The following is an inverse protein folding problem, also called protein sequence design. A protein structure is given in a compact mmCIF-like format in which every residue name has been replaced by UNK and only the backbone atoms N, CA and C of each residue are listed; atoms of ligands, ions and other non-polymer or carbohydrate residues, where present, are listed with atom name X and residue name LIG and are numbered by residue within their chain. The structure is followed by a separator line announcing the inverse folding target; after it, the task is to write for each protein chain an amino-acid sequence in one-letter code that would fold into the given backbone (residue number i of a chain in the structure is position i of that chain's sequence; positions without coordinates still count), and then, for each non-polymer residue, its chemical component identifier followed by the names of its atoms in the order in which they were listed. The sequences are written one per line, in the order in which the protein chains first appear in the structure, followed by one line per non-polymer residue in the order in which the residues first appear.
data_IF_505838648314
#
_entry.id   IF_505838648314
#
_cell.length_a   1.000
_cell.length_b   1.000
_cell.length_c   1.000
_cell.angle_alpha   90.00
_cell.angle_beta   90.00
_cell.angle_gamma   90.00
#
_symmetry.space_group_name_H-M   'P 1'
#
loop_
_entity.id
_entity.type
_entity.pdbx_description
1 polymer ?
#
# COMPACT_ATOMS: atom_id res chain seq x y z
N UNK A 1 11.82 -17.92 -3.23
CA UNK A 1 11.48 -16.13 -3.16
C UNK A 1 10.84 -16.07 -1.61
N UNK A 2 11.93 -15.01 -0.78
CA UNK A 2 11.05 -15.20 0.50
C UNK A 2 10.66 -13.56 0.60
N UNK A 3 9.12 -13.43 0.96
CA UNK A 3 8.34 -12.52 1.34
C UNK A 3 8.20 -12.23 2.06
N UNK A 4 8.45 -10.65 2.58
CA UNK A 4 7.91 -10.08 4.12
C UNK A 4 6.56 -9.19 3.52
N UNK A 5 5.46 -9.32 4.66
CA UNK A 5 4.18 -8.78 4.84
C UNK A 5 4.94 -7.54 6.20
N UNK A 6 4.62 -6.15 6.38
CA UNK A 6 4.44 -5.32 6.71
C UNK A 6 3.01 -4.51 7.33
N UNK A 7 2.61 -5.08 8.35
CA UNK A 7 1.37 -4.70 8.48
C UNK A 7 1.81 -3.38 9.66
N UNK A 8 1.32 -2.17 9.50
CA UNK A 8 1.79 -0.97 10.64
C UNK A 8 0.51 -0.71 11.26
N UNK A 9 -0.08 -0.17 12.37
CA UNK A 9 -0.92 0.43 12.75
C UNK A 9 -0.26 1.04 14.25
N UNK A 10 -1.23 2.10 14.10
CA UNK A 10 -1.16 3.40 15.49
C UNK A 10 -2.20 3.20 16.78
N UNK A 11 -3.12 2.44 16.46
CA UNK A 11 -4.57 2.28 17.25
C UNK A 11 -5.09 1.00 16.76
N UNK A 12 -5.17 -0.30 17.61
CA UNK A 12 -6.15 -1.07 17.56
C UNK A 12 -7.12 -0.95 17.50
N UNK A 13 -7.84 -1.58 16.13
CA UNK A 13 -8.98 -1.43 15.91
C UNK A 13 -9.64 -2.36 15.40
N UNK A 14 -11.08 -2.35 14.82
CA UNK A 14 -11.64 -3.58 14.01
C UNK A 14 -11.22 -4.38 12.80
N UNK A 15 -10.53 -2.92 12.34
CA UNK A 15 -9.55 -3.32 10.95
C UNK A 15 -8.83 -3.96 10.97
N UNK A 16 -7.91 -3.86 11.97
CA UNK A 16 -6.69 -4.50 12.51
C UNK A 16 -6.73 -5.76 12.97
N UNK A 17 -7.67 -6.16 13.97
CA UNK A 17 -8.40 -7.37 14.04
C UNK A 17 -8.62 -8.42 12.98
N UNK A 18 -9.49 -7.44 12.31
CA UNK A 18 -9.91 -8.55 11.09
C UNK A 18 -8.44 -8.48 9.86
N UNK A 19 -7.51 -7.75 10.17
CA UNK A 19 -6.51 -8.39 9.30
C UNK A 19 -5.53 -9.61 9.72
N UNK A 20 -5.50 -9.49 11.39
CA UNK A 20 -4.90 -10.66 12.06
C UNK A 20 -5.56 -11.74 11.83
N UNK A 21 -7.22 -11.68 11.92
CA UNK A 21 -7.66 -12.99 11.82
C UNK A 21 -8.16 -13.57 10.09
N UNK A 22 -8.33 -13.07 8.97
CA UNK A 22 -9.00 -12.79 7.99
C UNK A 22 -7.30 -12.94 6.88
N UNK A 23 -6.28 -12.39 6.92
CA UNK A 23 -5.31 -11.84 5.99
C UNK A 23 -3.86 -12.52 6.60
N UNK A 24 -3.55 -13.03 7.87
CA UNK A 24 -2.51 -13.60 8.28
C UNK A 24 -2.45 -15.19 8.50
N UNK A 25 -1.51 -15.70 7.26
CA UNK A 25 -2.04 -17.49 7.94
C UNK A 25 -0.59 -17.42 7.58
N UNK A 26 -0.25 -19.20 7.83
CA UNK A 26 1.10 -19.65 7.86
C UNK A 26 1.81 -20.29 6.41
N UNK A 27 2.91 -19.69 6.12
CA UNK A 27 3.34 -20.10 5.11
C UNK A 27 5.08 -20.09 5.30
N UNK A 28 5.55 -21.29 4.71
CA UNK A 28 7.39 -20.94 4.89
C UNK A 28 7.99 -20.08 4.61
N UNK A 29 7.53 -19.84 2.49
CA UNK A 29 7.93 -18.77 2.37
C UNK A 29 7.71 -17.50 2.91
N UNK A 30 6.88 -16.82 3.37
CA UNK A 30 6.11 -15.53 3.57
C UNK A 30 6.30 -15.38 5.55
N UNK A 31 6.60 -14.40 5.54
CA UNK A 31 6.57 -13.99 7.18
C UNK A 31 5.99 -12.71 7.21
N UNK A 32 4.86 -12.68 8.14
CA UNK A 32 4.52 -11.27 8.36
C UNK A 32 4.77 -10.87 9.82
N UNK A 33 5.43 -9.40 9.47
CA UNK A 33 5.58 -8.47 10.31
C UNK A 33 4.56 -7.42 11.24
N UNK A 34 4.45 -8.03 12.10
CA UNK A 34 3.27 -6.80 12.78
C UNK A 34 3.97 -5.27 13.13
N UNK A 35 3.61 -4.74 13.05
CA UNK A 35 4.02 -3.37 13.44
C UNK A 35 3.31 -1.93 14.59
N UNK A 36 3.64 -2.54 15.73
CA UNK A 36 2.62 -1.61 16.99
C UNK A 36 3.44 0.17 16.61
N UNK A 37 2.78 0.65 16.01
CA UNK A 37 3.45 2.36 15.85
C UNK A 37 2.85 3.22 16.96
N UNK A 38 3.15 3.09 17.87
CA UNK A 38 2.45 3.97 19.44
C UNK A 38 1.50 3.39 19.83
N UNK A 39 0.71 2.20 19.38
CA UNK A 39 -0.31 1.98 20.88
C UNK A 39 -0.02 1.33 21.93
N UNK A 40 -0.80 1.62 22.76
CA UNK A 40 -0.91 1.34 24.18
C UNK A 40 -1.23 -0.05 23.88
N UNK A 41 -1.95 -0.50 23.72
CA UNK A 41 -3.00 -1.81 23.43
C UNK A 41 -2.07 -2.94 22.65
N UNK A 42 -2.10 -3.56 23.05
CA UNK A 42 -1.42 -4.65 22.40
C UNK A 42 -2.28 -5.63 21.71
N UNK A 43 -2.01 -6.11 20.52
CA UNK A 43 -2.64 -7.21 19.57
C UNK A 43 -2.54 -8.64 20.02
N UNK A 44 -3.72 -9.15 19.78
CA UNK A 44 -3.59 -11.06 19.95
C UNK A 44 -3.14 -11.32 18.50
N UNK A 45 -1.83 -11.38 18.67
CA UNK A 45 -1.41 -12.45 17.10
C UNK A 45 -1.15 -13.95 17.56
N UNK A 46 -0.99 -14.66 16.45
CA UNK A 46 -0.43 -15.98 15.99
C UNK A 46 0.61 -16.22 16.26
N UNK A 47 1.47 -17.28 16.58
CA UNK A 47 2.75 -17.33 17.79
C UNK A 47 3.71 -17.29 16.30
N UNK A 48 3.68 -17.40 14.49
CA UNK A 48 4.21 -17.78 13.49
C UNK A 48 4.41 -15.57 13.23
N UNK A 49 3.82 -15.27 13.85
CA UNK A 49 3.82 -13.87 13.56
C UNK A 49 4.95 -12.86 14.14
N UNK A 50 5.91 -12.12 13.49
CA UNK A 50 7.24 -11.41 14.26
C UNK A 50 6.01 -10.36 14.42
N UNK A 51 6.35 -9.81 15.87
CA UNK A 51 5.90 -8.24 16.64
C UNK A 51 7.06 -7.40 16.50
N UNK A 52 6.86 -6.35 16.07
CA UNK A 52 8.13 -5.06 16.51
C UNK A 52 7.09 -3.52 17.17
N UNK A 53 7.28 -3.23 17.92
CA UNK A 53 6.97 -2.48 18.80
C UNK A 53 7.97 -1.12 18.78
N UNK A 54 7.20 0.39 18.22
CA UNK A 54 8.12 1.13 18.25
C UNK A 54 7.27 2.76 18.29
N UNK A 55 7.54 3.91 18.90
CA UNK A 55 6.86 5.40 19.10
C UNK A 55 6.65 5.79 17.59
N UNK A 56 5.42 6.38 17.72
CA UNK A 56 4.72 6.72 16.27
C UNK A 56 5.97 7.76 15.93
N UNK A 57 6.65 7.90 15.30
CA UNK A 57 8.23 8.74 14.70
C UNK A 57 7.18 8.38 13.59
N UNK A 58 7.00 9.47 12.31
CA UNK A 58 7.37 9.63 11.25
C UNK A 58 5.49 8.81 10.14
N UNK A 59 4.72 8.49 10.74
CA UNK A 59 3.66 7.95 10.75
C UNK A 59 3.88 6.49 10.43
N UNK A 60 2.97 5.52 9.39
CA UNK A 60 3.56 4.60 8.69
C UNK A 60 4.27 4.11 8.18
N UNK A 61 4.89 5.41 7.51
CA UNK A 61 6.47 5.23 6.65
C UNK A 61 7.77 5.35 7.96
N UNK A 62 7.32 5.70 9.08
CA UNK A 62 8.51 5.58 10.07
C UNK A 62 8.62 4.07 10.48
N UNK A 63 7.30 3.47 10.88
CA UNK A 63 7.03 2.56 11.24
C UNK A 63 7.59 1.15 10.67
N UNK A 64 7.26 1.51 9.07
CA UNK A 64 7.91 0.41 8.35
C UNK A 64 9.41 0.37 8.06
N UNK A 65 9.85 1.81 8.43
CA UNK A 65 10.99 2.64 8.27
C UNK A 65 12.08 1.66 9.31
N UNK A 66 11.72 1.74 10.95
CA UNK A 66 12.60 1.26 11.57
C UNK A 66 12.57 -0.37 12.14
N UNK A 67 11.24 -0.94 11.45
CA UNK A 67 11.48 -2.31 11.71
C UNK A 67 12.17 -3.34 10.53
N UNK A 68 12.21 -2.42 9.09
CA UNK A 68 12.82 -2.61 8.37
C UNK A 68 14.24 -2.88 8.41
N UNK A 69 14.75 -1.56 8.79
CA UNK A 69 16.19 -0.96 9.07
C UNK A 69 16.58 -1.91 10.40
N UNK A 70 15.76 -2.47 11.42
CA UNK A 70 16.52 -2.81 12.37
C UNK A 70 17.10 -4.05 12.11
N UNK A 71 18.31 -4.01 12.63
CA UNK A 71 19.24 -5.50 12.15
C UNK A 71 19.69 -5.25 10.99
N UNK A 72 19.01 -4.93 10.32
CA UNK A 72 18.89 -4.57 8.51
C UNK A 72 18.52 -5.86 7.80
N UNK A 73 16.94 -5.75 8.96
CA UNK A 73 15.67 -7.07 8.43
C UNK A 73 15.19 -7.17 7.07
N UNK A 74 15.51 -6.25 6.36
CA UNK A 74 15.14 -6.20 4.89
C UNK A 74 15.56 -6.81 3.83
N UNK A 75 17.23 -7.42 4.02
CA UNK A 75 18.02 -7.79 3.82
C UNK A 75 18.04 -9.89 3.58
N UNK A 76 16.58 -10.28 4.10
CA UNK A 76 16.69 -11.20 4.26
C UNK A 76 15.75 -12.11 3.06
N UNK A 77 15.00 -11.08 2.59
CA UNK A 77 13.90 -10.81 1.90
C UNK A 77 13.99 -10.52 0.52
N UNK A 78 13.38 -11.37 -0.26
CA UNK A 78 13.63 -10.70 -1.91
C UNK A 78 12.11 -10.10 -2.17
N UNK A 79 11.07 -10.02 -1.53
CA UNK A 79 10.03 -9.11 -1.86
C UNK A 79 8.78 -8.33 -0.60
N UNK A 80 8.35 -7.43 -0.71
CA UNK A 80 7.72 -6.46 0.13
C UNK A 80 6.31 -6.36 -0.30
N UNK A 81 5.17 -7.08 1.01
CA UNK A 81 4.27 -5.89 1.14
C UNK A 81 3.64 -5.03 2.01
N UNK A 82 3.65 -4.01 1.83
CA UNK A 82 3.60 -2.77 2.70
C UNK A 82 1.98 -2.80 3.16
N UNK A 83 1.08 -2.90 3.94
CA UNK A 83 -0.11 -2.81 4.48
C UNK A 83 -0.07 -1.62 5.59
N UNK A 84 -0.85 -1.00 5.68
CA UNK A 84 -1.15 0.64 7.00
C UNK A 84 -2.72 -0.47 7.30
N UNK A 85 -3.26 0.50 8.64
CA UNK A 85 -4.28 -0.17 9.56
C UNK A 85 -5.72 0.97 8.60
N UNK A 86 -5.24 1.69 7.98
CA UNK A 86 -6.21 2.04 6.71
C UNK A 86 -7.26 0.68 5.76
N UNK A 87 -6.14 -0.23 5.25
CA UNK A 87 -6.71 -1.38 4.56
C UNK A 87 -8.09 -2.22 5.60
N UNK A 88 -9.06 -2.57 5.07
CA UNK A 88 -9.77 -3.36 5.06
C UNK A 88 -10.09 -4.24 4.21
N UNK A 89 -10.22 -5.52 4.33
CA UNK A 89 -10.02 -6.95 3.65
C UNK A 89 -9.27 -7.90 4.25
N UNK A 90 -8.37 -9.10 3.49
CA UNK A 90 -8.75 -9.44 1.91
C UNK A 90 -10.40 -9.68 1.93
N UNK A 91 -10.59 -9.04 0.92
CA UNK A 91 -11.80 -9.49 0.12
C UNK A 91 -11.50 -10.09 -1.10
N UNK A 92 -11.77 -11.25 -1.35
CA UNK A 92 -11.28 -12.51 -2.08
C UNK A 92 -13.01 -13.45 -2.34
N UNK A 93 -13.08 -13.42 -3.80
CA UNK A 93 -14.59 -14.55 -3.82
C UNK A 93 -14.16 -15.75 -3.22
N UNK A 94 -15.17 -16.24 -2.98
CA UNK A 94 -15.36 -17.71 -2.57
C UNK A 94 -14.95 -18.86 -2.73
N UNK A 95 -14.79 -18.72 -4.71
CA UNK A 95 -13.65 -19.33 -5.63
C UNK A 95 -12.75 -19.13 -5.58
N UNK A 96 -11.72 -18.22 -4.96
CA UNK A 96 -10.39 -18.39 -5.32
C UNK A 96 -9.65 -18.78 -4.05
N UNK A 97 -8.66 -19.58 -4.19
CA UNK A 97 -8.12 -21.02 -3.68
C UNK A 97 -6.46 -20.26 -3.78
N UNK A 98 -5.83 -18.92 -4.07
CA UNK A 98 -4.54 -18.67 -4.54
C UNK A 98 -4.16 -17.99 -2.48
N UNK A 99 -3.14 -17.27 -2.87
CA UNK A 99 -3.15 -16.61 -1.43
C UNK A 99 -3.58 -15.04 -1.74
N UNK A 100 -3.89 -14.03 -1.50
CA UNK A 100 -3.90 -13.07 -1.52
C UNK A 100 -2.16 -11.86 -1.88
N UNK A 101 -1.76 -12.46 -0.87
CA UNK A 101 -0.28 -12.09 -1.78
C UNK A 101 -0.12 -12.09 -2.96
N UNK A 102 -0.28 -13.20 -3.42
CA UNK A 102 0.19 -13.42 -5.34
C UNK A 102 -0.64 -12.55 -5.80
N UNK A 103 -1.56 -12.07 -5.42
CA UNK A 103 -2.54 -11.21 -6.26
C UNK A 103 -1.46 -9.66 -6.81
N UNK A 104 -0.63 -8.95 -5.34
CA UNK A 104 0.00 -8.00 -5.81
C UNK A 104 1.34 -8.37 -6.01
N UNK A 105 1.91 -9.61 -5.96
CA UNK A 105 3.20 -9.89 -6.55
C UNK A 105 3.25 -9.85 -7.85
N UNK A 106 2.32 -10.57 -8.80
CA UNK A 106 1.79 -10.97 -9.89
C UNK A 106 1.51 -9.55 -10.45
N UNK A 107 1.42 -8.80 -9.77
CA UNK A 107 1.69 -7.01 -10.74
C UNK A 107 2.95 -6.80 -10.83
N UNK A 108 3.59 -7.19 -9.96
CA UNK A 108 5.07 -6.80 -10.38
C UNK A 108 5.79 -7.59 -11.82
N UNK A 109 6.91 -7.01 -12.35
CA UNK A 109 6.91 -7.15 -13.59
C UNK A 109 8.56 -6.41 -13.92
N UNK A 110 8.98 -6.95 -14.97
CA UNK A 110 10.32 -6.14 -15.37
C UNK A 110 10.17 -4.74 -15.60
N UNK A 111 9.32 -4.31 -15.69
CA UNK A 111 8.74 -3.06 -15.71
C UNK A 111 8.07 -2.46 -14.71
N UNK A 112 7.26 -2.80 -13.94
CA UNK A 112 6.45 -2.34 -12.76
C UNK A 112 7.36 -3.24 -11.64
N UNK A 113 7.96 -1.83 -11.19
CA UNK A 113 8.63 -1.87 -9.67
C UNK A 113 7.46 -1.36 -8.18
N UNK A 114 6.68 -1.24 -8.74
CA UNK A 114 6.04 -0.42 -7.50
C UNK A 114 4.21 -1.19 -7.88
N UNK A 115 3.74 -1.51 -7.06
CA UNK A 115 2.45 -2.14 -7.49
C UNK A 115 1.56 -1.86 -6.31
N UNK A 116 0.01 -1.80 -6.42
CA UNK A 116 -0.85 -1.87 -5.44
C UNK A 116 -2.21 -1.65 -5.46
N UNK A 117 -3.41 -1.45 -4.59
CA UNK A 117 -4.41 -1.82 -4.98
C UNK A 117 -4.91 -0.11 -6.25
N UNK A 118 -4.48 0.68 -6.09
CA UNK A 118 -5.19 2.33 -6.49
C UNK A 118 -4.20 3.03 -6.88
N UNK A 119 -4.78 3.66 -7.77
CA UNK A 119 -3.24 4.66 -8.48
C UNK A 119 -4.16 6.16 -8.57
N UNK A 120 -3.95 7.06 -7.46
CA UNK A 120 -4.38 8.30 -6.95
C UNK A 120 -3.66 9.53 -8.23
N UNK A 121 -4.25 10.38 -9.28
CA UNK A 121 -3.59 11.41 -10.35
C UNK A 121 -3.87 12.42 -10.15
N UNK A 122 -4.43 12.92 -8.81
CA UNK A 122 -5.17 14.25 -8.58
C UNK A 122 -4.15 14.70 -6.71
N UNK A 123 -3.41 16.18 -6.81
CA UNK A 123 -3.11 16.20 -5.51
C UNK A 123 -4.24 17.40 -4.86
N UNK A 124 -5.45 16.22 -3.77
CA UNK A 124 -6.40 16.69 -3.01
C UNK A 124 -7.32 17.29 -3.79
N UNK A 125 -8.24 17.94 -3.45
CA UNK A 125 -9.45 18.69 -5.23
C UNK A 125 -8.64 19.15 -6.03
N UNK A 126 -7.73 19.01 -6.25
CA UNK A 126 -6.68 19.71 -7.80
C UNK A 126 -7.33 18.53 -8.85
N UNK A 127 -7.40 19.49 -10.04
CA UNK A 127 -7.43 19.21 -11.59
C UNK A 127 -6.25 17.40 -11.55
N UNK A 128 -6.89 16.55 -11.97
CA UNK A 128 -6.12 15.96 -12.72
C UNK A 128 -4.57 16.09 -13.51
N UNK A 129 -3.83 15.68 -12.99
CA UNK A 129 -2.28 16.32 -13.69
C UNK A 129 -1.68 14.82 -13.23
N UNK A 130 -1.81 13.52 -13.97
CA UNK A 130 -1.58 12.15 -13.71
C UNK A 130 0.72 12.47 -14.39
N UNK A 131 0.94 13.24 -15.20
CA UNK A 131 2.06 13.02 -15.24
C UNK A 131 2.92 13.74 -13.82
N UNK A 132 2.05 14.86 -12.59
CA UNK A 132 2.97 15.34 -11.58
C UNK A 132 2.55 14.53 -10.31
N UNK A 133 1.11 14.13 -10.46
CA UNK A 133 0.75 13.22 -9.51
C UNK A 133 -0.14 11.74 -9.16
N UNK A 134 0.68 10.95 -10.40
CA UNK A 134 0.53 9.85 -10.22
C UNK A 134 1.29 9.21 -9.12
N UNK A 135 0.52 8.35 -8.36
CA UNK A 135 0.96 7.40 -6.96
C UNK A 135 0.21 5.99 -6.77
N UNK A 136 0.88 5.24 -6.02
CA UNK A 136 0.53 3.72 -5.53
C UNK A 136 -0.41 5.09 -4.05
N UNK A 137 -1.67 4.73 -3.90
CA UNK A 137 -2.00 5.02 -2.53
C UNK A 137 -1.44 3.93 -1.51
N UNK A 138 -0.75 4.31 -0.39
CA UNK A 138 -0.08 3.64 0.14
C UNK A 138 -0.80 2.74 1.39
N UNK A 139 -1.91 2.65 1.25
CA UNK A 139 -2.48 1.54 2.49
C UNK A 139 -2.29 -0.21 2.24
N UNK A 140 -2.10 -0.32 0.79
CA UNK A 140 -1.59 -1.28 0.33
C UNK A 140 -0.57 -1.50 -1.22
N UNK A 141 1.06 -1.59 -0.90
CA UNK A 141 1.60 -1.75 -1.94
C UNK A 141 2.49 -2.95 -1.64
N UNK A 142 3.29 -2.98 -3.07
CA UNK A 142 4.42 -4.30 -2.99
C UNK A 142 5.30 -3.90 -3.59
N UNK A 143 6.73 -4.55 -3.89
CA UNK A 143 7.60 -3.74 -4.33
C UNK A 143 9.23 -5.25 -4.27
N UNK A 144 9.83 -5.32 -4.93
CA UNK A 144 10.67 -6.30 -5.06
C UNK A 144 12.20 -5.74 -4.27
N UNK A 145 13.08 -6.06 -3.57
CA UNK A 145 14.25 -6.18 -2.82
C UNK A 145 15.29 -4.98 -3.61
N UNK A 146 14.83 -5.19 -4.88
CA UNK A 146 16.10 -3.94 -5.79
C UNK A 146 15.10 -3.00 -5.54
N UNK A 147 13.95 -2.87 -5.99
CA UNK A 147 13.05 -1.04 -5.27
C UNK A 147 13.08 -0.83 -4.03
N UNK A 148 12.63 -1.61 -3.38
CA UNK A 148 13.40 -1.30 -1.57
C UNK A 148 14.39 -0.53 -1.25
N UNK A 149 15.35 -1.63 -1.71
CA UNK A 149 17.22 -0.90 -1.55
C UNK A 149 17.25 0.49 -2.06
N UNK A 150 16.64 0.96 -3.31
CA UNK A 150 16.77 2.23 -4.26
C UNK A 150 16.18 3.13 -3.11
N UNK A 151 14.67 2.81 -2.86
CA UNK A 151 13.62 3.77 -2.51
C UNK A 151 14.73 4.18 -0.86
N UNK A 152 14.81 3.04 0.21
CA UNK A 152 16.02 3.48 1.14
C UNK A 152 16.90 4.60 0.80
N UNK A 153 17.59 4.31 0.10
CA UNK A 153 18.53 5.30 -0.73
C UNK A 153 18.28 6.90 -1.22
N UNK A 154 16.76 6.92 -1.66
CA UNK A 154 16.64 8.02 -1.10
C UNK A 154 15.47 8.69 -0.30
N UNK A 155 15.90 8.26 0.82
CA UNK A 155 15.36 8.58 2.35
C UNK A 155 13.72 8.09 2.17
N UNK A 156 13.10 7.33 1.21
CA UNK A 156 11.67 6.88 1.60
C UNK A 156 11.56 6.42 2.79
N UNK A 157 12.57 5.66 2.86
CA UNK A 157 12.36 4.17 4.23
C UNK A 157 13.75 4.68 4.77
N UNK A 158 13.40 5.44 6.20
CA UNK A 158 15.08 6.07 6.54
C UNK A 158 14.17 6.37 8.63
N UNK A 159 15.12 5.97 8.83
CA UNK A 159 15.29 6.15 10.25
C UNK A 159 15.96 7.28 10.50
N UNK A 160 15.94 8.81 10.05
CA UNK A 160 17.26 9.88 10.25
C UNK A 160 16.35 10.97 10.09
N UNK A 161 14.82 10.62 9.32
CA UNK A 161 14.84 11.95 8.60
C UNK A 161 13.32 11.21 8.42
N UNK A 162 12.28 11.46 9.53
CA UNK A 162 10.76 11.33 9.61
C UNK A 162 10.12 12.14 9.67
N UNK A 163 8.95 12.68 8.68
CA UNK A 163 7.95 12.72 8.88
C UNK A 163 7.29 13.86 9.65
N UNK A 164 7.63 15.22 9.68
CA UNK A 164 6.65 15.68 10.80
C UNK A 164 5.27 16.30 10.66
N UNK A 165 4.44 15.95 9.79
CA UNK A 165 2.64 16.17 9.59
C UNK A 165 2.27 15.17 8.75
N UNK A 166 0.83 14.97 8.45
CA UNK A 166 0.62 13.99 7.62
C UNK A 166 0.47 14.59 6.17
N UNK A 167 0.30 15.98 6.01
CA UNK A 167 0.84 16.27 4.79
C UNK A 167 2.46 16.20 4.09
N UNK A 168 3.31 16.10 5.03
CA UNK A 168 4.55 15.88 4.79
C UNK A 168 4.90 14.44 4.85
N UNK A 169 4.14 13.26 5.02
CA UNK A 169 4.10 12.14 5.04
C UNK A 169 3.36 11.63 3.57
N UNK A 170 2.58 12.15 3.58
CA UNK A 170 1.88 12.20 1.98
C UNK A 170 2.95 12.80 0.66
N UNK A 171 2.94 13.74 0.73
CA UNK A 171 4.11 14.55 0.21
C UNK A 171 5.15 14.14 -0.15
N UNK A 172 5.73 14.15 1.06
CA UNK A 172 7.33 13.39 0.86
C UNK A 172 7.72 12.06 0.70
N UNK A 173 6.35 11.01 1.06
CA UNK A 173 6.51 9.46 1.24
C UNK A 173 5.82 9.10 0.40
N UNK A 174 4.28 8.74 0.59
CA UNK A 174 3.46 8.17 -0.73
C UNK A 174 3.39 9.03 -2.40
N UNK A 175 3.42 10.04 -2.21
CA UNK A 175 3.60 10.71 -3.77
C UNK A 175 4.97 10.75 -4.18
N UNK A 176 5.70 10.92 -3.71
CA UNK A 176 7.51 11.19 -3.59
C UNK A 176 7.85 10.03 -3.92
N UNK A 177 7.63 8.89 -3.68
CA UNK A 177 7.94 7.15 -3.84
C UNK A 177 7.64 6.61 -4.93
N UNK A 178 6.34 7.07 -5.31
CA UNK A 178 5.80 6.77 -6.98
C UNK A 178 6.88 7.64 -7.93
N UNK A 179 6.69 9.10 -7.60
CA UNK A 179 7.61 9.89 -8.15
C UNK A 179 9.12 9.68 -8.66
N UNK A 180 9.69 8.77 -7.68
CA UNK A 180 11.14 8.31 -7.99
C UNK A 180 11.26 6.81 -8.40
N UNK A 181 10.18 5.79 -8.73
CA UNK A 181 9.94 4.90 -9.68
C UNK A 181 9.93 5.87 -10.53
N UNK A 182 9.09 6.54 -11.26
CA UNK A 182 8.60 6.83 -12.76
C UNK A 182 10.11 7.53 -12.97
N UNK A 183 10.21 8.42 -12.37
CA UNK A 183 12.12 9.24 -12.72
C UNK A 183 13.12 8.03 -12.52
N UNK A 184 13.24 7.22 -12.18
CA UNK A 184 13.83 5.85 -12.15
C UNK A 184 13.87 5.66 -13.86
N UNK A 185 13.04 5.54 -14.41
CA UNK A 185 12.27 5.21 -15.64
C UNK A 185 11.83 3.61 -15.71
N UNK A 186 11.28 2.84 -14.38
CA UNK A 186 10.49 2.19 -13.36
C UNK A 186 8.87 2.87 -13.99
N UNK A 187 8.15 1.64 -14.17
CA UNK A 187 6.89 2.40 -14.19
C UNK A 187 6.01 1.66 -12.66
N UNK A 188 4.65 2.22 -12.35
CA UNK A 188 4.16 1.60 -11.52
C UNK A 188 2.74 1.41 -12.25
N UNK A 189 2.07 0.23 -11.50
CA UNK A 189 0.93 -0.33 -11.31
C UNK A 189 -0.60 -0.35 -10.70
N UNK A 190 -1.29 -1.07 -10.99
CA UNK A 190 -2.67 -1.31 -9.63
C UNK A 190 -3.48 -2.37 -10.59
N UNK A 191 -4.31 -2.79 -9.01
CA UNK A 191 -5.07 -3.71 -9.30
C UNK A 191 -6.31 -3.12 -10.16
N UNK A 192 -6.70 -1.94 -10.65
CA UNK A 192 -7.21 -1.42 -11.15
C UNK A 192 -7.48 -1.87 -12.55
N UNK A 193 -8.12 -2.82 -13.50
CA UNK A 193 -8.23 -2.76 -14.91
C UNK A 193 -8.29 -1.55 -15.73
N UNK A 194 -8.83 -0.50 -14.95
CA UNK A 194 -9.07 1.04 -16.11
C UNK A 194 -7.58 1.88 -16.20
N UNK A 195 -6.41 1.09 -15.35
CA UNK A 195 -4.95 1.53 -16.01
C UNK A 195 -4.55 0.45 -16.03
N UNK A 196 -4.94 -0.91 -16.68
CA UNK A 196 -4.16 -1.64 -16.71
C UNK A 196 -3.66 -0.96 -18.90
N UNK A 197 -2.24 -1.29 -18.57
CA UNK A 197 -1.37 -0.69 -20.06
C UNK A 197 -1.26 0.14 -20.10
N UNK A 198 -1.48 1.30 -18.67
CA UNK A 198 -0.98 2.92 -18.56
C UNK A 198 0.61 2.97 -18.66
N UNK A 199 0.96 3.20 -19.37
CA UNK A 199 3.11 3.95 -18.80
C UNK A 199 2.83 5.42 -18.46
N UNK A 200 2.87 5.47 -17.26
CA UNK A 200 3.44 6.34 -16.08
C UNK A 200 4.48 7.39 -16.24
N UNK A 201 5.03 7.10 -17.06
CA UNK A 201 6.08 8.01 -17.23
C UNK A 201 6.37 8.25 -18.78
N UNK A 202 5.21 8.10 -19.17
CA UNK A 202 4.83 8.81 -20.50
C UNK A 202 5.74 9.37 -21.57
N UNK A 203 6.63 8.41 -21.73
CA UNK A 203 7.94 8.09 -22.33
C UNK A 203 7.71 8.47 -24.02
N UNK A 204 6.90 7.59 -24.31
CA UNK A 204 6.29 7.34 -25.61
C UNK A 204 5.20 8.04 -25.82
N UNK A 205 4.00 8.12 -25.03
CA UNK A 205 2.49 8.60 -25.13
C UNK A 205 2.41 9.41 -24.11
N UNK A 206 1.35 10.60 -25.01
CA UNK A 206 0.86 11.54 -24.14
C UNK A 206 -0.29 11.15 -23.66
N UNK A 207 -0.55 12.09 -22.20
CA UNK A 207 -1.90 11.57 -21.40
C UNK A 207 -3.37 11.56 -22.33
N UNK A 208 -2.98 12.27 -23.20
CA UNK A 208 -4.73 12.43 -24.21
C UNK A 208 -4.35 10.90 -25.21
N UNK A 209 -3.33 10.04 -25.32
CA UNK A 209 -3.51 8.75 -25.54
C UNK A 209 -4.33 7.93 -24.80
N UNK A 210 -4.58 8.12 -23.38
CA UNK A 210 -4.98 7.01 -22.73
C UNK A 210 -6.90 7.51 -22.43
N UNK A 211 -7.36 6.60 -21.82
CA UNK A 211 -8.76 7.28 -20.95
C UNK A 211 -8.75 8.37 -20.24
N UNK A 212 -9.60 9.33 -19.87
CA UNK A 212 -9.42 10.05 -18.71
C UNK A 212 -9.03 9.58 -16.96
N UNK A 213 -7.85 10.37 -16.77
CA UNK A 213 -7.89 9.90 -15.58
C UNK A 213 -8.50 10.05 -14.13
N UNK A 214 -8.83 8.97 -13.09
CA UNK A 214 -9.88 8.80 -12.67
C UNK A 214 -9.64 9.77 -11.04
N UNK A 215 -8.58 10.30 -11.18
CA UNK A 215 -8.04 10.76 -9.72
C UNK A 215 -7.96 10.01 -8.38
N UNK A 216 -8.49 10.50 -7.70
CA UNK A 216 -8.52 9.53 -5.93
C UNK A 216 -9.96 8.72 -5.80
N UNK A 217 -9.99 7.95 -6.46
CA UNK A 217 -11.00 6.64 -6.89
C UNK A 217 -11.33 6.03 -5.21
N UNK A 218 -11.00 6.31 -4.32
CA UNK A 218 -11.02 5.76 -3.12
C UNK A 218 -12.07 6.70 -1.97
N UNK A 219 -12.32 8.14 -2.37
CA UNK A 219 -13.43 9.09 -1.75
C UNK A 219 -14.63 8.31 -1.54
N UNK A 220 -14.96 8.72 -1.20
CA UNK A 220 -16.90 7.70 -0.92
C UNK A 220 -17.59 8.80 -2.26
N UNK A 221 -17.70 9.82 -2.36
CA UNK A 221 -18.60 10.39 -3.95
C UNK A 221 -17.83 9.84 -5.04
N UNK A 222 -16.79 9.68 -5.15
CA UNK A 222 -16.32 8.37 -6.25
C UNK A 222 -16.29 7.42 -6.31
N UNK A 223 -15.95 6.03 -5.16
CA UNK A 223 -16.52 5.23 -4.96
C UNK A 223 -17.52 4.27 -5.83
N UNK A 224 -18.57 4.80 -5.51
CA UNK A 224 -20.03 4.57 -5.78
C UNK A 224 -20.24 4.91 -6.97
N UNK A 225 -19.70 5.76 -8.11
CA UNK A 225 -20.11 6.18 -8.92
C UNK A 225 -19.63 5.70 -10.11
N UNK A 226 -18.24 4.47 -9.40
CA UNK A 226 -17.21 4.30 -10.20
C UNK A 226 -17.51 2.25 -10.61
N UNK A 227 -17.83 1.70 -11.41
CA UNK A 227 -18.24 0.65 -11.69
C UNK A 227 -16.85 -0.35 -11.74
N UNK A 228 -16.45 -1.01 -10.36
CA UNK A 228 -15.48 -1.91 -10.45
C UNK A 228 -15.62 -3.17 -11.40
N UNK A 229 -14.71 -3.52 -12.14
CA UNK A 229 -14.83 -4.79 -13.41
C UNK A 229 -14.63 -5.87 -12.94
N UNK A 230 -13.59 -6.23 -11.80
CA UNK A 230 -13.41 -7.42 -11.26
C UNK A 230 -13.10 -7.44 -9.49
N UNK A 231 -13.71 -8.10 -9.20
CA UNK A 231 -13.31 -8.61 -7.48
C UNK A 231 -12.35 -8.46 -6.98
N UNK A 232 -11.13 -8.91 -7.97
CA UNK A 232 -10.29 -8.28 -7.25
C UNK A 232 -9.43 -6.78 -7.79
N UNK A 233 -10.08 -5.74 -8.07
CA UNK A 233 -10.23 -4.36 -7.74
C UNK A 233 -10.03 -4.21 -6.50
N UNK A 234 -11.22 -5.18 -5.67
CA UNK A 234 -11.43 -4.64 -4.08
C UNK A 234 -10.79 -6.08 -3.43
N UNK A 235 -9.59 -6.44 -3.62
CA UNK A 235 -8.96 -7.49 -2.53
C UNK A 235 -8.58 -6.39 -1.16
N UNK A 236 -7.95 -5.25 -1.33
CA UNK A 236 -8.37 -4.12 -0.15
C UNK A 236 -8.67 -3.30 -0.11
N UNK A 237 -9.70 -2.39 0.22
CA UNK A 237 -10.29 -1.45 0.36
C UNK A 237 -9.42 -0.22 0.84
N UNK A 238 -9.35 1.15 1.22
CA UNK A 238 -8.81 2.14 2.28
C UNK A 238 -10.61 2.41 3.06
N UNK A 239 -10.34 2.23 4.14
CA UNK A 239 -11.73 1.71 5.14
C UNK A 239 -11.41 3.50 5.88
N UNK A 240 -10.65 3.93 5.78
CA UNK A 240 -10.53 5.41 6.31
C UNK A 240 -11.57 6.46 5.13
N UNK A 241 -11.97 6.19 4.42
CA UNK A 241 -12.52 6.94 2.87
C UNK A 241 -13.53 6.61 2.85
N UNK A 242 -14.20 6.17 3.74
CA UNK A 242 -15.57 5.98 3.93
C UNK A 242 -16.09 5.66 5.78
N UNK A 243 -16.15 6.75 6.15
CA UNK A 243 -17.27 7.25 7.59
C UNK A 243 -18.48 7.06 7.00
N UNK A 244 -19.00 5.90 7.01
CA UNK A 244 -20.43 5.88 7.34
C UNK A 244 -20.51 5.54 8.87
N UNK A 245 -21.18 6.42 9.17
CA UNK A 245 -21.86 6.38 10.55
C UNK A 245 -22.79 5.35 10.66
N UNK A 246 -22.29 4.32 10.72
CA UNK A 246 -22.76 2.80 10.94
C UNK A 246 -23.38 2.73 12.57
N UNK A 247 -24.34 3.85 13.26
CA UNK A 247 -25.38 3.46 14.07
C UNK A 247 -26.71 3.43 13.44
N UNK A 248 -26.58 3.76 11.82
CA UNK A 248 -28.28 3.88 11.26
C UNK A 248 -28.51 1.93 10.56
N UNK A 249 -27.41 1.26 10.22
CA UNK A 249 -27.63 -0.09 10.13
C UNK A 249 -27.53 -1.42 10.76
N UNK A 250 -28.51 -1.65 11.59
CA UNK A 250 -29.03 -2.74 12.05
C UNK A 250 -29.32 -4.54 11.31
N UNK A 251 -27.59 -5.15 10.91
CA UNK A 251 -28.45 -6.39 10.43
C UNK A 251 -29.30 -7.28 11.52
#
# INVERSE_FOLDING_TARGET
MKLLVLYVFHELNNRVNTFIKDAIFLDPDIDFLFINNGSKEEPVLPDHVIYFKTNNDGYDFGGWSKALLYNNLYKDYDSFIFVNSSAMGPYLPSYFKGKWTDIYLDGLTEDVKLFGSTINTQLANSLDDPEKYSHIQSYIFSMNLETLTFLISKEIFTITSFSKSFNHAFLNKELKMSRLIIENGWNIGCLMKYYNGVDFRFLASRISDYKPFLGEVMLAKNFSDKLFNNFFELVFIKGNSFDFNLDGIKL
#
